data_IF_743856636421
#
_entry.id   IF_743856636421
#
_cell.length_a   1.000
_cell.length_b   1.000
_cell.length_c   1.000
_cell.angle_alpha   90.00
_cell.angle_beta   90.00
_cell.angle_gamma   90.00
#
_symmetry.space_group_name_H-M   'P 1'
#
loop_
_entity.id
_entity.type
_entity.pdbx_description
1 polymer ?
#
# COMPACT_ATOMS: atom_id res chain seq x y z
N UNK A 1 -13.28 17.05 19.99
CA UNK A 1 -13.54 15.50 19.87
C UNK A 1 -14.38 14.97 18.49
N UNK A 2 -13.28 14.02 17.68
CA UNK A 2 -13.87 13.19 16.55
C UNK A 2 -15.14 12.66 16.82
N UNK A 3 -15.63 12.52 16.13
CA UNK A 3 -16.70 11.95 16.29
C UNK A 3 -16.66 10.52 15.12
N UNK A 4 -17.21 8.99 15.83
CA UNK A 4 -16.95 8.24 14.91
C UNK A 4 -18.46 7.60 14.34
N UNK A 5 -18.38 6.96 13.26
CA UNK A 5 -19.89 6.33 12.48
C UNK A 5 -19.51 4.98 13.37
N UNK A 6 -20.51 3.98 13.22
CA UNK A 6 -20.13 2.83 13.55
C UNK A 6 -19.51 1.95 12.38
N UNK A 7 -19.92 2.50 11.21
CA UNK A 7 -19.17 1.63 9.80
C UNK A 7 -17.32 2.26 10.34
N UNK A 8 -16.77 3.31 10.28
CA UNK A 8 -15.53 3.57 11.16
C UNK A 8 -15.26 2.39 12.32
N UNK A 9 -15.63 2.44 12.95
CA UNK A 9 -15.45 1.83 13.67
C UNK A 9 -15.07 0.33 13.65
N UNK A 10 -15.93 -0.46 12.67
CA UNK A 10 -16.34 -1.65 11.99
C UNK A 10 -14.92 -1.66 11.10
N UNK A 11 -14.62 -0.60 10.52
CA UNK A 11 -13.52 -0.42 9.35
C UNK A 11 -12.32 -0.82 10.14
N UNK A 12 -11.84 -0.01 11.02
CA UNK A 12 -10.88 -0.11 11.90
C UNK A 12 -10.96 -1.17 12.61
N UNK A 13 -11.72 -1.91 12.93
CA UNK A 13 -11.63 -3.37 13.93
C UNK A 13 -11.14 -4.55 12.77
N UNK A 14 -11.84 -4.34 11.54
CA UNK A 14 -11.53 -5.05 10.15
C UNK A 14 -9.90 -4.87 10.23
N UNK A 15 -9.56 -3.65 9.53
CA UNK A 15 -8.52 -3.41 9.20
C UNK A 15 -7.27 -4.03 10.56
N UNK A 16 -7.49 -4.20 11.72
CA UNK A 16 -6.60 -4.86 12.94
C UNK A 16 -6.36 -5.94 13.01
N UNK A 17 -7.36 -6.84 12.52
CA UNK A 17 -7.65 -8.00 12.54
C UNK A 17 -6.93 -8.27 11.18
N UNK A 18 -7.15 -7.62 10.06
CA UNK A 18 -6.03 -7.77 8.67
C UNK A 18 -4.71 -7.98 9.29
N UNK A 19 -4.14 -6.65 9.72
CA UNK A 19 -2.97 -6.57 10.18
C UNK A 19 -2.26 -7.63 10.79
N UNK A 20 -2.72 -7.81 11.98
CA UNK A 20 -2.34 -9.21 13.08
C UNK A 20 -2.88 -10.41 11.85
N UNK A 21 -3.38 -10.81 10.69
CA UNK A 21 -3.20 -12.14 9.82
C UNK A 21 -1.84 -11.82 8.78
N UNK A 22 -2.18 -10.68 8.13
CA UNK A 22 -1.41 -10.68 7.19
C UNK A 22 0.32 -10.60 7.82
N UNK A 23 0.55 -9.97 9.10
CA UNK A 23 1.49 -10.47 9.50
C UNK A 23 2.13 -11.25 10.17
N UNK A 24 1.22 -12.20 10.44
CA UNK A 24 1.13 -13.68 10.30
C UNK A 24 1.71 -14.74 9.35
N UNK A 25 0.99 -13.92 8.13
CA UNK A 25 1.08 -14.53 6.72
C UNK A 25 2.63 -14.10 6.36
N UNK A 26 2.96 -12.91 6.36
CA UNK A 26 4.19 -12.66 6.19
C UNK A 26 5.60 -13.19 6.60
N UNK A 27 5.47 -13.46 8.00
CA UNK A 27 6.21 -14.39 8.91
C UNK A 27 6.25 -15.70 8.63
N UNK A 28 5.17 -16.22 8.45
CA UNK A 28 5.11 -17.67 7.90
C UNK A 28 5.50 -18.25 6.49
N UNK A 29 5.36 -17.11 5.84
CA UNK A 29 5.95 -16.52 4.10
C UNK A 29 7.54 -16.88 4.19
N UNK A 30 7.61 -15.98 4.76
CA UNK A 30 9.78 -15.57 5.21
C UNK A 30 10.45 -17.22 5.65
N UNK A 31 9.45 -17.73 6.93
CA UNK A 31 10.18 -18.90 7.06
C UNK A 31 9.77 -19.89 5.99
N UNK A 32 9.24 -20.27 5.16
CA UNK A 32 9.10 -21.41 4.26
C UNK A 32 10.07 -21.18 3.22
N UNK A 33 10.06 -22.65 2.59
CA UNK A 33 10.85 -23.46 1.38
C UNK A 33 10.87 -21.86 0.49
N UNK A 34 11.62 -22.36 -0.77
CA UNK A 34 11.66 -21.06 -1.48
C UNK A 34 10.98 -21.44 -3.00
N UNK A 35 9.98 -21.04 -3.24
CA UNK A 35 8.90 -21.88 -4.23
C UNK A 35 9.07 -20.50 -5.42
N UNK A 36 8.47 -20.71 -6.74
CA UNK A 36 8.64 -19.38 -7.93
C UNK A 36 8.23 -18.19 -7.92
N UNK A 37 7.23 -18.12 -7.15
CA UNK A 37 6.54 -16.54 -6.62
C UNK A 37 6.28 -16.18 -5.26
N UNK A 38 7.39 -16.94 -4.52
CA UNK A 38 7.68 -16.21 -2.57
C UNK A 38 7.94 -14.61 -2.90
N UNK A 39 8.82 -14.21 -4.16
CA UNK A 39 9.15 -12.81 -3.74
C UNK A 39 8.49 -12.01 -4.03
N UNK A 40 7.40 -12.11 -4.97
CA UNK A 40 6.21 -11.53 -5.43
C UNK A 40 5.40 -11.90 -4.52
N UNK A 41 4.95 -12.48 -3.99
CA UNK A 41 3.82 -12.46 -3.10
C UNK A 41 4.50 -12.18 -1.79
N UNK A 42 5.21 -11.53 -1.36
CA UNK A 42 5.90 -10.84 -0.28
C UNK A 42 6.13 -9.51 -0.49
N UNK A 43 6.51 -9.16 -2.02
CA UNK A 43 6.05 -7.99 -1.96
C UNK A 43 4.54 -7.32 -2.08
N UNK A 44 3.44 -8.52 -2.96
CA UNK A 44 2.57 -7.58 -2.44
C UNK A 44 2.14 -7.96 -1.14
N UNK A 45 2.09 -9.06 -0.20
CA UNK A 45 1.77 -8.86 1.20
C UNK A 45 2.33 -7.28 1.65
N UNK A 46 3.55 -7.33 1.69
CA UNK A 46 4.29 -5.98 1.88
C UNK A 46 3.73 -5.11 1.50
N UNK A 47 3.13 -4.53 0.66
CA UNK A 47 2.23 -3.45 -0.02
C UNK A 47 0.94 -3.42 0.70
N UNK A 48 0.06 -4.76 0.83
CA UNK A 48 -1.31 -4.35 1.14
C UNK A 48 -1.13 -4.27 2.81
N UNK A 49 -0.06 -5.15 3.59
CA UNK A 49 0.12 -4.36 5.07
C UNK A 49 0.83 -2.57 5.24
N UNK A 50 1.37 -2.47 4.24
CA UNK A 50 1.96 -0.73 4.34
C UNK A 50 0.77 -0.07 3.84
N UNK A 51 -0.58 -0.79 3.03
CA UNK A 51 -1.46 0.35 2.67
C UNK A 51 -2.59 -0.11 4.10
N UNK A 52 -2.68 -1.01 4.97
CA UNK A 52 -3.34 -0.91 6.00
C UNK A 52 -2.73 0.09 7.06
N UNK A 53 -1.65 -0.80 7.33
CA UNK A 53 -0.87 0.38 8.34
C UNK A 53 -1.44 1.94 8.25
N UNK A 54 -0.93 2.37 7.16
CA UNK A 54 -1.11 3.71 6.50
C UNK A 54 -2.41 4.46 6.88
N UNK A 55 -3.35 3.49 6.92
CA UNK A 55 -4.85 3.69 7.04
C UNK A 55 -5.15 4.55 8.11
N UNK A 56 -4.60 3.44 9.59
CA UNK A 56 -5.15 3.79 10.75
C UNK A 56 -4.93 5.11 11.60
N UNK A 57 -3.38 5.86 11.25
CA UNK A 57 -3.41 6.45 12.10
C UNK A 57 -4.52 7.90 11.80
N UNK A 58 -4.80 8.17 10.24
CA UNK A 58 -5.47 8.64 9.65
C UNK A 58 -7.13 8.60 10.06
N UNK A 59 -7.54 7.17 10.21
CA UNK A 59 -8.93 6.92 10.76
C UNK A 59 -9.07 7.42 12.26
N UNK A 60 -7.92 7.08 13.03
CA UNK A 60 -8.33 7.24 14.18
C UNK A 60 -7.89 8.83 15.00
N UNK A 61 -6.99 9.90 14.16
CA UNK A 61 -7.29 11.38 13.99
C UNK A 61 -8.39 11.96 13.91
N UNK A 62 -8.77 11.90 12.68
CA UNK A 62 -10.00 12.66 12.01
C UNK A 62 -11.57 11.73 12.30
N UNK A 63 -11.25 10.23 12.01
CA UNK A 63 -12.44 9.55 12.28
C UNK A 63 -13.59 10.21 11.17
N UNK A 64 -14.91 10.60 11.15
CA UNK A 64 -15.68 11.48 10.33
C UNK A 64 -15.07 12.55 9.76
N UNK A 65 -14.33 13.33 10.20
CA UNK A 65 -13.39 14.40 9.77
C UNK A 65 -12.84 14.62 8.55
N UNK A 66 -12.13 12.89 8.68
CA UNK A 66 -11.41 12.79 7.35
C UNK A 66 -11.44 13.39 6.09
N UNK A 67 -12.59 13.87 5.59
CA UNK A 67 -12.61 14.45 4.41
C UNK A 67 -12.25 15.51 4.29
N UNK A 68 -12.54 16.34 5.41
CA UNK A 68 -12.49 18.00 6.02
C UNK A 68 -10.98 18.48 6.25
N UNK A 69 -10.30 17.39 6.59
CA UNK A 69 -9.09 17.45 7.58
C UNK A 69 -8.11 17.10 6.35
N UNK A 70 -8.35 16.54 5.49
CA UNK A 70 -7.48 15.91 4.33
C UNK A 70 -6.99 17.34 3.39
N UNK A 71 -8.05 18.35 3.35
CA UNK A 71 -7.83 19.72 3.01
C UNK A 71 -6.89 20.39 3.36
N UNK A 72 -6.98 20.69 5.03
CA UNK A 72 -6.39 21.50 5.88
C UNK A 72 -5.29 21.33 6.72
N UNK A 73 -4.95 19.97 6.67
CA UNK A 73 -3.90 19.38 7.86
C UNK A 73 -2.50 18.75 6.61
N UNK A 74 -1.65 19.27 6.85
CA UNK A 74 -0.48 18.49 6.34
C UNK A 74 -0.06 17.68 7.01
N UNK A 75 -0.34 17.16 8.14
CA UNK A 75 -0.43 15.98 8.23
C UNK A 75 -1.16 14.42 7.88
N UNK A 76 -2.45 14.77 7.64
CA UNK A 76 -3.57 14.04 6.56
C UNK A 76 -2.81 14.14 5.46
N UNK A 77 -2.34 15.12 4.72
CA UNK A 77 -1.41 14.69 3.58
C UNK A 77 -0.69 14.02 3.14
N UNK A 78 0.45 13.82 4.63
CA UNK A 78 1.59 13.29 4.36
C UNK A 78 1.22 11.57 5.20
N UNK A 79 0.03 12.12 5.66
CA UNK A 79 -0.68 10.23 6.06
C UNK A 79 -1.29 9.91 4.63
N UNK A 80 -1.54 10.44 3.59
CA UNK A 80 -2.80 9.73 2.91
C UNK A 80 -1.27 9.39 1.39
N UNK A 81 0.00 10.26 1.26
CA UNK A 81 0.58 9.99 0.36
C UNK A 81 1.57 8.63 1.12
N UNK A 82 1.48 8.04 2.03
CA UNK A 82 1.81 7.19 2.75
C UNK A 82 1.27 5.95 2.10
N UNK A 83 0.00 6.27 2.15
CA UNK A 83 -1.03 5.16 1.55
C UNK A 83 -0.65 5.19 0.43
N UNK A 84 -0.78 6.34 -0.46
CA UNK A 84 -0.80 5.83 -1.84
C UNK A 84 0.77 5.41 -2.09
N UNK A 85 1.74 5.31 -1.58
CA UNK A 85 3.01 4.77 -2.07
C UNK A 85 3.24 2.97 -1.44
N UNK A 86 2.24 2.86 -1.03
CA UNK A 86 1.93 1.33 -1.36
C UNK A 86 0.66 0.96 -1.63
N UNK A 87 0.05 1.85 -2.19
CA UNK A 87 -1.38 1.64 -2.97
C UNK A 87 -1.01 1.12 -4.59
N UNK A 88 -0.10 1.77 -5.35
CA UNK A 88 0.82 1.56 -6.82
C UNK A 88 1.70 -0.24 -6.47
N UNK A 89 2.34 -0.65 -5.98
CA UNK A 89 2.86 -1.28 -5.92
C UNK A 89 1.81 -2.99 -5.57
N UNK A 90 0.92 -2.53 -4.80
CA UNK A 90 -0.32 -3.21 -4.52
C UNK A 90 -0.82 -3.78 -6.00
N UNK A 91 -1.19 -3.16 -6.09
CA UNK A 91 -1.96 -3.43 -7.92
C UNK A 91 -0.51 -3.90 -8.86
N UNK A 92 0.48 -3.49 -9.22
CA UNK A 92 1.54 -3.50 -9.93
C UNK A 92 2.15 -5.17 -9.72
N UNK A 93 2.06 -5.49 -8.63
CA UNK A 93 2.51 -6.73 -8.13
C UNK A 93 1.63 -8.06 -7.93
N UNK A 94 0.12 -7.56 -8.24
CA UNK A 94 -0.53 -8.27 -8.47
C UNK A 94 -0.32 -8.97 -9.66
N UNK A 95 -0.69 -7.79 -10.64
CA UNK A 95 -0.03 -8.29 -12.03
C UNK A 95 0.86 -9.09 -12.35
N UNK A 96 2.09 -8.41 -12.07
CA UNK A 96 3.45 -9.46 -11.74
C UNK A 96 3.26 -10.92 -11.14
N UNK A 97 2.43 -11.29 -10.12
CA UNK A 97 1.80 -12.01 -9.89
C UNK A 97 1.34 -13.23 -10.75
N UNK A 98 0.40 -13.04 -11.31
CA UNK A 98 -0.28 -13.46 -12.46
C UNK A 98 0.42 -13.57 -13.83
N UNK A 99 1.33 -12.54 -13.99
CA UNK A 99 1.98 -13.38 -15.14
C UNK A 99 3.98 -14.23 -14.72
N UNK A 100 4.12 -14.51 -13.42
CA UNK A 100 4.54 -14.83 -12.95
C UNK A 100 3.83 -16.32 -13.05
N UNK A 101 2.56 -16.59 -12.21
CA UNK A 101 1.76 -18.07 -12.75
C UNK A 101 1.47 -18.18 -14.02
N UNK A 102 1.29 -17.46 -14.71
CA UNK A 102 1.29 -17.86 -16.41
C UNK A 102 2.29 -18.44 -17.14
N UNK A 103 3.62 -17.86 -16.42
CA UNK A 103 4.87 -18.13 -16.98
C UNK A 103 5.43 -19.38 -16.11
N UNK A 104 5.25 -20.04 -15.55
CA UNK A 104 5.39 -20.94 -14.78
C UNK A 104 4.53 -22.35 -15.25
N UNK A 105 2.98 -21.70 -15.16
CA UNK A 105 2.19 -22.63 -15.23
C UNK A 105 2.05 -23.30 -16.87
N UNK A 106 1.88 -22.49 -18.08
CA UNK A 106 2.16 -22.58 -19.10
C UNK A 106 2.71 -22.61 -19.99
N UNK A 107 4.26 -21.62 -19.83
CA UNK A 107 5.59 -21.63 -20.79
C UNK A 107 6.33 -22.74 -19.82
N UNK A 108 6.12 -23.18 -18.48
CA UNK A 108 6.56 -24.13 -17.79
C UNK A 108 8.23 -23.37 -17.25
N UNK A 109 8.47 -21.97 -17.65
CA UNK A 109 9.38 -21.11 -17.18
C UNK A 109 9.45 -20.53 -15.81
N UNK A 110 10.02 -21.33 -14.68
CA UNK A 110 9.63 -21.71 -13.26
C UNK A 110 11.03 -20.56 -12.71
N UNK A 111 12.34 -20.51 -13.25
CA UNK A 111 12.94 -19.26 -13.03
C UNK A 111 12.58 -17.97 -13.45
N UNK A 112 11.50 -17.42 -13.71
CA UNK A 112 10.94 -16.42 -14.03
C UNK A 112 11.21 -14.97 -13.66
N UNK A 113 10.84 -15.36 -12.17
CA UNK A 113 11.21 -14.72 -10.89
C UNK A 113 12.33 -14.28 -10.55
N UNK A 114 13.08 -15.26 -10.88
CA UNK A 114 14.47 -15.00 -10.30
C UNK A 114 15.48 -14.68 -10.97
N UNK A 115 14.99 -14.38 -12.50
CA UNK A 115 15.95 -13.45 -13.70
C UNK A 115 15.27 -12.42 -13.71
N UNK A 116 13.84 -12.01 -13.72
CA UNK A 116 13.55 -10.52 -13.70
C UNK A 116 12.87 -9.66 -12.26
N UNK A 117 12.79 -10.58 -11.15
CA UNK A 117 12.09 -9.86 -9.84
C UNK A 117 12.45 -8.66 -9.47
N UNK A 118 14.08 -8.08 -9.54
CA UNK A 118 14.73 -7.22 -9.10
C UNK A 118 14.52 -5.91 -10.31
N UNK A 119 14.33 -6.17 -11.58
CA UNK A 119 14.04 -5.57 -12.43
C UNK A 119 12.65 -4.90 -12.17
N UNK A 120 11.55 -5.47 -12.13
CA UNK A 120 9.84 -4.88 -12.13
C UNK A 120 9.57 -4.82 -10.12
N UNK A 121 10.43 -5.11 -9.72
CA UNK A 121 10.31 -4.48 -8.31
C UNK A 121 11.18 -3.04 -8.21
N UNK A 122 12.01 -2.76 -8.70
CA UNK A 122 12.79 -1.92 -8.68
C UNK A 122 11.99 -0.88 -9.27
N UNK A 123 11.80 -0.63 -10.04
CA UNK A 123 10.49 -0.02 -11.49
C UNK A 123 9.23 0.28 -10.50
N UNK A 124 8.27 -0.79 -10.03
CA UNK A 124 7.24 -0.46 -9.64
C UNK A 124 7.42 0.34 -8.04
N UNK A 125 8.58 0.17 -7.50
CA UNK A 125 8.93 0.93 -5.87
C UNK A 125 9.07 2.40 -6.17
N UNK A 126 9.90 2.54 -7.45
CA UNK A 126 10.60 3.49 -8.02
C UNK A 126 9.34 4.59 -8.52
N UNK A 127 8.85 4.03 -9.28
CA UNK A 127 6.91 4.46 -9.74
C UNK A 127 6.18 5.43 -9.20
N UNK A 128 6.37 4.43 -7.95
CA UNK A 128 5.21 4.74 -6.92
C UNK A 128 6.35 5.85 -5.68
N UNK A 129 7.08 5.95 -5.84
CA UNK A 129 8.21 6.70 -5.17
C UNK A 129 7.72 8.27 -5.86
N UNK A 130 8.04 8.28 -7.19
CA UNK A 130 8.16 9.42 -7.97
C UNK A 130 6.32 9.80 -8.13
N UNK A 131 5.48 8.74 -8.21
CA UNK A 131 4.24 9.44 -8.12
C UNK A 131 3.81 10.03 -6.81
N UNK A 132 4.40 9.53 -5.44
CA UNK A 132 3.65 9.96 -4.36
C UNK A 132 4.53 11.56 -4.50
N UNK A 133 5.91 11.54 -4.50
CA UNK A 133 6.90 12.87 -4.53
C UNK A 133 6.00 13.69 -5.33
N UNK A 134 5.96 13.37 -6.39
CA UNK A 134 5.38 14.40 -7.24
C UNK A 134 3.36 14.91 -6.90
N UNK A 135 2.75 14.16 -6.37
CA UNK A 135 1.26 14.28 -6.07
C UNK A 135 1.82 15.09 -4.56
N UNK A 136 2.94 15.18 -3.84
CA UNK A 136 3.12 15.85 -2.78
C UNK A 136 3.02 17.08 -2.80
N UNK A 137 4.03 17.04 -4.25
CA UNK A 137 4.06 18.78 -4.03
C UNK A 137 2.76 19.45 -4.45
N UNK A 138 2.19 18.82 -5.55
CA UNK A 138 0.91 19.57 -6.37
C UNK A 138 0.17 19.56 -5.29
N UNK A 139 -0.17 18.86 -4.12
CA UNK A 139 -1.14 18.96 -2.69
C UNK A 139 -0.28 20.03 -2.25
N UNK A 140 0.46 20.62 -2.11
CA UNK A 140 1.02 21.38 -0.95
C UNK A 140 1.14 22.82 -1.80
N UNK A 141 0.96 23.09 -3.16
CA UNK A 141 1.12 24.05 -3.51
C UNK A 141 -0.73 24.81 -4.22
N UNK A 142 -1.63 23.37 -3.82
CA UNK A 142 -3.11 23.40 -3.67
C UNK A 142 -3.07 24.07 -2.39
N UNK A 143 -2.79 23.52 -1.02
CA UNK A 143 -2.66 23.74 0.31
C UNK A 143 -2.55 25.19 0.06
N UNK A 144 -1.50 25.53 0.05
CA UNK A 144 -0.85 27.27 -0.05
C UNK A 144 -2.15 28.05 -0.32
N UNK A 145 -2.71 27.72 -1.83
CA UNK A 145 -3.83 28.61 -2.09
C UNK A 145 -5.16 28.67 -1.28
N UNK A 146 -5.58 27.75 -0.40
CA UNK A 146 -6.76 27.75 -0.23
C UNK A 146 -6.78 28.57 1.34
N UNK A 147 -5.69 28.70 2.09
CA UNK A 147 -4.93 29.42 3.05
C UNK A 147 -5.28 30.65 2.86
N UNK A 148 -5.47 31.18 1.56
CA UNK A 148 -5.59 32.95 1.69
C UNK A 148 -7.36 33.33 1.05
N UNK A 149 -7.69 32.12 1.19
CA UNK A 149 -9.56 32.47 1.04
C UNK A 149 -9.99 32.17 2.44
#
# INVERSE_FOLDING_TARGET
>A
MSSYSVIEIIFLLVNLISLMLLSSLILFLYKSPYYFTKATLMQLLVSTWGITISSIPSLLIYGNDLKISGYRSLICIIQQKFAFFFFYPLHFFFVSLVICLYKGAVKKHLLFENDWFWYYSCVIWCFSACLSVFSFAVDIEVSNYVDYF
#
